data_IF_261861879675
#
_entry.id   IF_261861879675
#
_cell.length_a   1.000
_cell.length_b   1.000
_cell.length_c   1.000
_cell.angle_alpha   90.00
_cell.angle_beta   90.00
_cell.angle_gamma   90.00
#
_symmetry.space_group_name_H-M   'P 1'
#
loop_
_entity.id
_entity.type
_entity.pdbx_description
1 polymer ?
#
# COMPACT_ATOMS: atom_id res chain seq x y z
N UNK A 1 4.61 -3.82 -13.57
CA UNK A 1 3.73 -5.40 -13.64
C UNK A 1 3.96 -6.52 -12.25
N UNK A 2 2.60 -7.08 -12.03
CA UNK A 2 2.97 -7.95 -10.74
C UNK A 2 4.06 -8.48 -10.91
N UNK A 3 4.56 -9.21 -10.27
CA UNK A 3 5.91 -10.34 -10.47
C UNK A 3 5.03 -12.21 -9.89
N UNK A 4 3.94 -12.55 -9.74
CA UNK A 4 3.49 -13.80 -9.49
C UNK A 4 2.34 -13.57 -10.50
N UNK A 5 2.07 -14.36 -10.78
CA UNK A 5 1.05 -15.18 -11.99
C UNK A 5 -0.28 -14.90 -11.63
N UNK A 6 -0.77 -15.09 -10.28
CA UNK A 6 -1.81 -14.89 -9.90
C UNK A 6 -2.42 -13.55 -9.13
N UNK A 7 -1.31 -12.80 -9.37
CA UNK A 7 -1.98 -11.23 -9.09
C UNK A 7 -1.74 -10.42 -10.59
N UNK A 8 -1.52 -11.42 -11.62
CA UNK A 8 -1.64 -10.60 -13.20
C UNK A 8 -2.79 -9.82 -13.25
N UNK A 9 -2.82 -8.49 -13.55
CA UNK A 9 -4.68 -7.63 -13.17
C UNK A 9 -5.04 -7.53 -14.84
N UNK A 10 -4.15 -8.02 -15.89
CA UNK A 10 -4.86 -7.92 -17.39
C UNK A 10 -6.26 -7.86 -17.39
N UNK A 11 -6.58 -9.14 -17.06
CA UNK A 11 -7.66 -9.15 -17.10
C UNK A 11 -8.88 -8.49 -16.37
N UNK A 12 -8.40 -8.10 -14.97
CA UNK A 12 -9.06 -7.29 -14.21
C UNK A 12 -9.51 -5.74 -14.93
N UNK A 13 -8.17 -5.35 -15.54
CA UNK A 13 -8.25 -3.88 -16.31
C UNK A 13 -8.88 -4.07 -17.19
N UNK A 14 -8.73 -4.82 -18.29
CA UNK A 14 -9.95 -4.84 -19.36
C UNK A 14 -11.33 -4.91 -19.00
N UNK A 15 -11.31 -6.31 -18.62
CA UNK A 15 -12.95 -6.09 -18.20
C UNK A 15 -14.00 -5.38 -17.49
N UNK A 16 -13.51 -4.82 -16.78
CA UNK A 16 -13.39 -3.36 -16.04
C UNK A 16 -13.64 -2.60 -16.22
N UNK A 17 -12.52 -1.91 -17.28
CA UNK A 17 -12.03 -0.85 -17.65
C UNK A 17 -11.66 0.42 -16.34
N UNK A 18 -10.73 -0.27 -16.13
CA UNK A 18 -10.04 -0.11 -14.47
C UNK A 18 -8.51 0.23 -14.88
N UNK A 19 -7.85 1.17 -14.14
CA UNK A 19 -6.53 1.11 -13.24
C UNK A 19 -6.14 0.21 -12.66
N UNK A 20 -5.77 -1.10 -12.80
CA UNK A 20 -4.93 -1.89 -11.27
C UNK A 20 -3.10 -1.35 -11.76
N UNK A 21 -2.63 -1.19 -9.96
CA UNK A 21 -1.40 -0.70 -9.95
C UNK A 21 -1.31 -1.87 -8.72
N UNK A 22 -0.33 -2.66 -8.63
CA UNK A 22 0.65 -3.25 -7.59
C UNK A 22 2.28 -3.07 -7.04
N UNK A 23 2.65 -2.76 -6.02
CA UNK A 23 3.64 -2.27 -5.43
C UNK A 23 4.22 -3.80 -4.88
N UNK A 24 5.78 -3.69 -4.55
CA UNK A 24 6.44 -4.61 -3.54
C UNK A 24 6.52 -3.50 -2.29
N UNK A 25 6.86 -4.16 -0.95
CA UNK A 25 7.09 -3.74 0.49
C UNK A 25 7.73 -4.45 0.63
N UNK A 26 8.65 -3.96 1.81
CA UNK A 26 9.73 -4.65 2.67
C UNK A 26 8.76 -5.43 3.50
N UNK A 27 9.27 -6.92 3.39
CA UNK A 27 8.72 -7.53 4.47
C UNK A 27 9.41 -8.67 5.75
N UNK A 28 9.06 -8.66 6.33
CA UNK A 28 9.95 -9.43 7.59
C UNK A 28 10.84 -8.97 8.17
N UNK A 29 11.84 -8.72 8.92
CA UNK A 29 12.86 -8.04 9.52
C UNK A 29 13.23 -6.89 9.00
N UNK A 30 13.07 -7.03 7.57
CA UNK A 30 13.47 -5.64 6.51
C UNK A 30 12.44 -4.59 6.81
N UNK A 31 11.31 -4.72 6.88
CA UNK A 31 10.37 -4.21 6.77
C UNK A 31 9.35 -3.35 7.98
N UNK A 32 9.79 -4.50 9.48
CA UNK A 32 9.03 -4.75 10.60
C UNK A 32 10.00 -4.11 11.86
N UNK A 33 11.48 -4.45 11.52
CA UNK A 33 12.13 -4.81 12.72
C UNK A 33 12.26 -3.30 13.50
N UNK A 34 11.93 -3.37 14.88
CA UNK A 34 11.65 -2.33 15.33
C UNK A 34 12.33 -2.31 17.06
N UNK A 35 13.66 -1.92 17.33
CA UNK A 35 14.70 -1.83 17.79
C UNK A 35 14.44 -0.47 18.93
N UNK A 36 13.66 0.55 18.64
CA UNK A 36 13.76 2.22 18.73
C UNK A 36 13.43 2.03 20.59
N UNK A 37 13.24 1.18 21.69
CA UNK A 37 13.85 1.17 22.43
C UNK A 37 15.03 1.41 23.39
N UNK A 38 16.00 0.77 22.42
CA UNK A 38 17.69 0.90 22.49
C UNK A 38 17.97 2.34 22.05
N UNK A 39 17.47 3.09 21.42
CA UNK A 39 18.22 4.37 20.36
C UNK A 39 17.36 5.30 21.12
N UNK A 40 18.19 6.93 21.40
CA UNK A 40 17.75 8.11 21.54
C UNK A 40 15.74 7.92 21.12
N UNK A 41 15.21 8.79 21.85
CA UNK A 41 13.69 8.94 21.58
C UNK A 41 13.94 9.99 20.05
N UNK A 42 13.10 9.59 19.59
CA UNK A 42 13.46 9.94 18.20
C UNK A 42 13.79 9.54 16.80
N UNK A 43 14.33 8.67 17.71
CA UNK A 43 15.81 7.85 16.42
C UNK A 43 15.02 7.01 15.36
N UNK A 44 15.52 7.63 14.18
CA UNK A 44 15.22 6.61 12.65
C UNK A 44 15.45 5.30 12.71
N UNK A 45 17.05 5.02 13.15
CA UNK A 45 17.49 3.86 13.18
C UNK A 45 17.28 2.32 12.39
N UNK A 46 15.71 2.11 13.40
CA UNK A 46 14.92 0.89 13.11
C UNK A 46 13.33 1.87 13.95
N UNK A 47 12.80 2.80 13.49
CA UNK A 47 11.61 3.12 13.78
C UNK A 47 9.98 1.90 13.68
N UNK A 48 10.30 0.82 12.99
CA UNK A 48 9.56 -0.32 12.85
C UNK A 48 8.58 0.06 11.87
N UNK A 49 7.51 -0.68 11.09
CA UNK A 49 6.78 -0.32 10.20
C UNK A 49 6.69 -0.01 9.26
N UNK A 50 8.37 -0.18 8.48
CA UNK A 50 9.01 0.60 7.14
C UNK A 50 8.26 -0.18 6.23
N UNK A 51 7.96 -1.33 6.10
CA UNK A 51 7.02 -2.08 4.99
C UNK A 51 5.92 -1.23 5.02
N UNK A 52 5.02 -0.84 6.25
CA UNK A 52 3.81 0.05 5.69
C UNK A 52 3.52 1.53 5.50
N UNK A 53 5.30 1.95 5.68
CA UNK A 53 5.52 3.55 5.34
C UNK A 53 5.96 2.74 3.54
N UNK A 54 6.84 1.87 2.85
CA UNK A 54 6.70 1.60 1.66
C UNK A 54 5.40 1.78 1.15
N UNK A 55 4.43 1.08 1.39
CA UNK A 55 3.22 0.99 0.73
C UNK A 55 2.89 1.91 0.92
N UNK A 56 2.32 3.24 1.89
CA UNK A 56 1.83 4.49 2.14
C UNK A 56 2.71 5.23 0.70
N UNK A 57 4.03 5.44 1.12
CA UNK A 57 5.05 5.97 -0.25
C UNK A 57 4.34 5.63 -1.71
N UNK A 58 4.15 4.38 -1.92
CA UNK A 58 3.50 3.70 -3.31
C UNK A 58 2.53 4.37 -3.40
N UNK A 59 1.37 4.56 -2.39
CA UNK A 59 -0.49 5.09 -2.62
C UNK A 59 -0.02 6.63 -3.17
N UNK A 60 0.82 7.08 -2.44
CA UNK A 60 0.38 8.48 -2.68
C UNK A 60 1.29 8.81 -4.01
N UNK A 61 2.59 7.91 -4.80
CA UNK A 61 2.49 8.47 -5.88
C UNK A 61 1.70 7.61 -7.07
N UNK A 62 1.12 6.51 -6.81
CA UNK A 62 -0.08 6.73 -7.61
C UNK A 62 -0.90 7.63 -7.40
N UNK A 63 -1.51 8.38 -6.55
CA UNK A 63 -2.55 9.39 -6.09
C UNK A 63 -1.68 10.60 -7.15
N UNK A 64 -0.36 10.72 -6.85
CA UNK A 64 0.42 11.84 -7.51
C UNK A 64 0.34 11.89 -9.13
N UNK A 65 0.58 10.53 -9.16
CA UNK A 65 0.87 10.27 -11.04
C UNK A 65 -0.94 9.90 -11.68
N UNK A 66 -2.08 9.17 -11.08
CA UNK A 66 -3.02 8.68 -11.81
C UNK A 66 -3.60 9.51 -12.87
N UNK A 67 -3.45 10.87 -12.72
CA UNK A 67 -4.01 11.60 -14.32
C UNK A 67 -3.21 11.07 -15.36
N UNK A 68 -1.84 10.60 -15.11
CA UNK A 68 -0.82 10.65 -16.37
C UNK A 68 -0.87 9.38 -17.10
N UNK A 69 -1.63 8.22 -16.22
CA UNK A 69 -2.24 6.97 -16.67
C UNK A 69 -4.00 7.27 -17.10
N UNK A 70 -4.29 8.33 -17.03
CA UNK A 70 -5.89 7.92 -17.44
C UNK A 70 -6.58 8.51 -16.45
N UNK A 71 -6.18 7.67 -14.80
CA UNK A 71 -7.39 7.63 -13.72
C UNK A 71 -7.26 8.76 -12.97
N UNK A 72 -8.56 8.89 -11.97
CA UNK A 72 -8.37 9.71 -11.16
C UNK A 72 -8.52 9.56 -9.68
N UNK A 73 -7.33 10.34 -9.47
CA UNK A 73 -6.90 10.59 -8.07
C UNK A 73 -7.30 10.31 -6.74
N UNK A 74 -9.00 10.73 -7.20
CA UNK A 74 -9.71 10.59 -5.90
C UNK A 74 -10.59 9.45 -6.03
N UNK A 75 -10.81 8.47 -6.91
CA UNK A 75 -11.13 7.39 -7.35
C UNK A 75 -10.21 6.37 -6.44
N UNK A 76 -9.36 6.46 -6.10
CA UNK A 76 -8.38 4.98 -5.16
C UNK A 76 -8.95 4.08 -4.38
N UNK A 77 -9.35 2.67 -4.67
CA UNK A 77 -9.88 1.32 -3.71
C UNK A 77 -8.49 0.71 -3.74
N UNK A 78 -8.46 0.55 -2.27
CA UNK A 78 -7.19 -0.24 -2.02
C UNK A 78 -7.59 -1.71 -1.67
N UNK A 79 -7.23 -2.63 -2.34
CA UNK A 79 -7.48 -4.16 -2.17
C UNK A 79 -6.60 -4.98 -1.89
N UNK A 80 -6.53 -6.28 -0.80
CA UNK A 80 -5.39 -6.87 -0.56
C UNK A 80 -6.13 -7.72 -0.13
N UNK A 81 -4.66 -8.99 0.00
CA UNK A 81 -5.48 -10.59 0.65
C UNK A 81 -4.53 -10.81 1.79
N UNK A 82 -5.07 -11.12 2.96
CA UNK A 82 -3.63 -12.07 3.98
C UNK A 82 -3.73 -10.71 4.58
N UNK A 83 -1.94 -10.92 4.93
CA UNK A 83 -1.46 -9.39 5.51
C UNK A 83 -1.57 -8.62 4.50
N UNK A 84 -1.96 -8.80 3.29
CA UNK A 84 -2.39 -7.29 2.39
C UNK A 84 -3.75 -6.74 2.78
N UNK A 85 -4.41 -7.77 3.08
CA UNK A 85 -6.04 -7.14 3.85
C UNK A 85 -5.52 -6.52 5.13
N UNK A 86 -5.12 -7.08 5.88
CA UNK A 86 -4.54 -6.27 7.13
C UNK A 86 -3.87 -5.23 6.58
N UNK A 87 -2.79 -4.82 6.21
CA UNK A 87 -2.21 -3.95 5.58
C UNK A 87 -3.32 -2.60 4.74
N UNK A 88 -4.44 -3.34 4.34
CA UNK A 88 -5.59 -2.46 4.00
C UNK A 88 -6.18 -1.62 5.46
N UNK A 89 -6.29 -2.35 6.04
CA UNK A 89 -6.94 -2.17 7.15
C UNK A 89 -6.72 -0.87 8.47
N UNK A 90 -4.96 -1.08 8.30
CA UNK A 90 -4.32 -0.60 9.43
C UNK A 90 -4.08 1.48 8.13
N UNK A 91 -3.90 1.27 6.49
CA UNK A 91 -4.22 1.95 6.14
C UNK A 91 -5.57 2.58 6.41
N UNK A 92 -6.58 2.35 6.12
CA UNK A 92 -7.85 2.83 6.69
C UNK A 92 -7.93 3.69 8.07
N UNK A 93 -7.32 2.97 8.88
CA UNK A 93 -7.02 3.55 9.94
C UNK A 93 -5.96 4.83 10.34
N UNK A 94 -5.08 4.31 9.62
CA UNK A 94 -3.54 5.53 10.00
C UNK A 94 -4.04 6.99 9.69
N UNK A 95 -3.68 8.03 10.74
CA UNK A 95 -4.12 9.36 10.37
C UNK A 95 -3.53 9.74 9.22
N UNK A 96 -1.97 9.25 8.70
CA UNK A 96 -0.88 9.41 7.41
C UNK A 96 -1.87 9.10 6.10
N UNK A 97 -2.80 8.84 6.05
CA UNK A 97 -3.25 8.10 5.08
C UNK A 97 -4.42 9.07 4.75
N UNK A 98 -5.10 10.06 5.82
CA UNK A 98 -6.32 10.39 5.37
C UNK A 98 -6.23 11.29 4.32
N UNK A 99 -7.61 10.89 3.20
CA UNK A 99 -7.62 11.34 1.67
C UNK A 99 -6.35 11.28 0.70
N UNK A 100 -5.66 9.84 0.91
CA UNK A 100 -5.05 9.61 -0.26
C UNK A 100 -5.77 8.21 -1.12
N UNK A 101 -6.79 8.00 -0.10
CA UNK A 101 -7.61 7.02 -0.82
C UNK A 101 -9.15 6.61 -0.48
N UNK A 102 -10.65 6.54 -0.90
CA UNK A 102 -11.74 6.70 -0.47
C UNK A 102 -12.19 5.54 -0.02
N UNK A 103 -12.14 4.39 -0.49
CA UNK A 103 -12.25 2.64 -0.71
C UNK A 103 -11.62 1.81 -0.03
N UNK A 104 -12.23 0.58 0.06
CA UNK A 104 -11.33 -0.52 0.73
C UNK A 104 -11.85 -2.12 0.65
N UNK A 105 -11.04 -3.16 0.12
CA UNK A 105 -11.79 -4.24 -0.10
C UNK A 105 -10.58 -5.08 0.76
N UNK A 106 -10.96 -5.95 1.91
CA UNK A 106 -10.18 -6.40 2.67
C UNK A 106 -10.34 -8.01 2.46
N UNK A 107 -9.81 -8.75 2.02
CA UNK A 107 -9.88 -10.36 1.75
C UNK A 107 -9.08 -11.14 2.65
N UNK A 108 -9.81 -11.69 3.77
CA UNK A 108 -9.31 -12.58 5.27
C UNK A 108 -7.89 -11.75 5.92
N UNK A 109 -8.51 -10.79 6.37
CA UNK A 109 -7.40 -10.30 6.88
C UNK A 109 -7.87 -8.69 7.60
#
# INVERSE_FOLDING_TARGET
>A
TATLDIYRADIMAASSDTIVASMQYRVGAFGFLYLNRYFSPQSEETPGNMGLWDQALAIRWIKDNAMAFGGDPDLITLFGESAGGGSVSLHLLSPEMRGLFRRAILQSG
#
